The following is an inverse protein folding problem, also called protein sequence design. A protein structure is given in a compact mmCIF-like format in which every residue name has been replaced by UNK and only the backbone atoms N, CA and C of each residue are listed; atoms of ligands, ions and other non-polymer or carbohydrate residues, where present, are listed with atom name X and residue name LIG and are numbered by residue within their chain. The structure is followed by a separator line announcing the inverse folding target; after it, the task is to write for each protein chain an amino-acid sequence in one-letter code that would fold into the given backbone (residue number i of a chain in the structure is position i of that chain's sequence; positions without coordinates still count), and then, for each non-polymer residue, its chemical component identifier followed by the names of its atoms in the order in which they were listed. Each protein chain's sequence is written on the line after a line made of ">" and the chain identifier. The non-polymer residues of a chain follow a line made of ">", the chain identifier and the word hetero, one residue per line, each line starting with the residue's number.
data_IF_381042276262
#
_entry.id   IF_381042276262
#
_cell.length_a   1.000
_cell.length_b   1.000
_cell.length_c   1.000
_cell.angle_alpha   90.00
_cell.angle_beta   90.00
_cell.angle_gamma   90.00
#
_symmetry.space_group_name_H-M   'P 1'
#
loop_
_entity.id
_entity.type
_entity.pdbx_description
1 polymer ?
#
# COMPACT_ATOMS: atom_id res chain seq x y z
N UNK A 1 -66.56 58.54 -0.84
CA UNK A 1 -65.97 59.49 -2.10
C UNK A 1 -64.90 59.81 -1.24
N UNK A 2 -63.46 59.90 -1.45
CA UNK A 2 -62.22 58.82 -1.30
C UNK A 2 -61.64 59.49 -0.60
N UNK A 3 -60.27 59.20 0.49
CA UNK A 3 -59.10 59.36 0.37
C UNK A 3 -58.23 58.88 0.83
N UNK A 4 -57.02 58.33 -0.26
CA UNK A 4 -56.29 57.33 -0.30
C UNK A 4 -54.99 58.13 0.10
N UNK A 5 -53.98 56.84 0.72
CA UNK A 5 -52.54 56.60 1.27
C UNK A 5 -52.19 57.68 2.56
N UNK A 6 -51.71 56.30 3.21
CA UNK A 6 -50.39 56.79 3.78
C UNK A 6 -49.67 55.35 3.50
N UNK A 7 -48.66 54.99 2.58
CA UNK A 7 -47.69 53.77 2.82
C UNK A 7 -46.70 54.04 4.14
N UNK A 8 -46.23 53.59 5.01
CA UNK A 8 -45.27 53.39 5.81
C UNK A 8 -45.24 51.78 6.26
N UNK A 9 -43.69 51.81 6.46
CA UNK A 9 -43.49 50.39 6.53
C UNK A 9 -43.55 49.71 8.01
N UNK A 10 -43.93 49.00 8.27
CA UNK A 10 -43.79 47.89 9.42
C UNK A 10 -42.24 47.38 9.37
N UNK A 11 -41.47 47.71 9.95
CA UNK A 11 -40.07 47.20 10.50
C UNK A 11 -40.73 46.45 11.83
N UNK A 12 -40.54 45.01 11.39
CA UNK A 12 -40.30 43.75 11.80
C UNK A 12 -39.23 42.98 12.11
N UNK A 13 -38.65 43.38 13.24
CA UNK A 13 -37.43 42.22 13.16
C UNK A 13 -37.53 40.14 13.08
N UNK A 14 -36.92 40.03 11.98
CA UNK A 14 -36.88 38.18 12.59
C UNK A 14 -34.70 38.47 12.61
N UNK A 15 -35.21 37.76 13.58
CA UNK A 15 -33.90 37.90 13.92
C UNK A 15 -32.76 36.81 13.24
N UNK A 16 -31.65 37.00 13.00
CA UNK A 16 -30.59 36.12 13.05
C UNK A 16 -30.41 34.79 12.76
N UNK A 17 -30.56 33.78 11.90
CA UNK A 17 -30.27 32.79 11.81
C UNK A 17 -28.80 32.70 12.06
N UNK A 18 -28.29 32.12 13.12
CA UNK A 18 -27.07 31.98 13.35
C UNK A 18 -26.59 30.42 13.43
N UNK A 19 -25.61 30.28 12.48
CA UNK A 19 -24.86 29.60 12.31
C UNK A 19 -25.23 27.75 13.01
N UNK A 20 -25.82 27.43 12.40
CA UNK A 20 -25.54 25.64 12.85
C UNK A 20 -23.53 25.33 12.54
N UNK A 21 -23.28 25.64 13.73
CA UNK A 21 -22.13 25.06 13.62
C UNK A 21 -21.84 23.53 13.58
N UNK A 22 -20.96 23.36 12.66
CA UNK A 22 -20.50 21.42 11.87
C UNK A 22 -20.22 21.23 13.31
N UNK A 23 -20.73 19.89 13.73
CA UNK A 23 -20.32 19.11 14.67
C UNK A 23 -20.12 18.01 13.37
N UNK A 24 -19.20 18.13 13.01
CA UNK A 24 -19.02 16.47 12.07
C UNK A 24 -18.57 15.84 13.65
N UNK A 25 -19.25 14.86 13.58
CA UNK A 25 -19.71 13.61 14.38
C UNK A 25 -18.69 12.35 14.13
N UNK A 26 -17.84 12.92 14.62
CA UNK A 26 -16.70 11.61 14.38
C UNK A 26 -17.04 10.35 15.33
N UNK A 27 -17.75 9.47 14.21
CA UNK A 27 -18.15 8.30 14.32
C UNK A 27 -18.17 7.86 15.72
N UNK A 28 -19.13 7.41 16.65
CA UNK A 28 -18.44 6.78 17.97
C UNK A 28 -17.96 5.11 17.92
N UNK A 29 -17.78 4.82 17.04
CA UNK A 29 -16.96 3.11 16.39
C UNK A 29 -15.75 3.52 16.53
N UNK A 30 -15.16 4.35 16.66
CA UNK A 30 -13.52 4.47 16.15
C UNK A 30 -13.25 4.49 17.57
N UNK A 31 -13.46 4.82 18.94
CA UNK A 31 -12.73 4.88 20.25
C UNK A 31 -13.29 3.97 20.74
N UNK A 32 -14.19 3.09 20.61
CA UNK A 32 -14.72 1.52 21.29
C UNK A 32 -13.53 0.42 20.74
N UNK A 33 -13.40 0.77 19.49
CA UNK A 33 -12.55 -0.12 18.87
C UNK A 33 -11.54 -0.11 19.24
N UNK A 34 -11.08 1.02 18.74
CA UNK A 34 -9.48 0.96 19.48
C UNK A 34 -8.93 0.95 20.53
N UNK A 35 -10.10 1.14 21.68
CA UNK A 35 -9.56 0.16 22.90
C UNK A 35 -9.59 -1.49 23.04
N UNK A 36 -10.78 -1.65 21.85
CA UNK A 36 -10.50 -3.24 22.07
C UNK A 36 -9.39 -3.74 21.02
N UNK A 37 -8.81 -2.68 20.04
CA UNK A 37 -7.79 -3.62 19.87
C UNK A 37 -6.50 -3.31 20.16
N UNK A 38 -6.47 -2.18 21.35
CA UNK A 38 -5.19 -2.17 22.09
C UNK A 38 -5.66 -3.31 23.55
N UNK A 39 -7.08 -3.92 23.91
CA UNK A 39 -6.69 -5.18 24.45
C UNK A 39 -5.96 -6.18 23.99
N UNK A 40 -6.51 -6.90 22.78
CA UNK A 40 -5.66 -7.57 21.68
C UNK A 40 -4.41 -7.55 21.97
N UNK A 41 -3.88 -6.23 21.51
CA UNK A 41 -2.15 -5.95 21.17
C UNK A 41 -1.76 -6.66 22.75
N UNK A 42 -2.19 -5.99 23.66
CA UNK A 42 -1.80 -6.53 24.97
C UNK A 42 -1.86 -7.69 25.49
N UNK A 43 -3.22 -8.30 25.06
CA UNK A 43 -2.75 -10.42 25.43
C UNK A 43 -1.86 -10.56 24.32
N UNK A 44 -1.42 -10.20 23.41
CA UNK A 44 -0.40 -10.68 22.38
C UNK A 44 0.81 -10.44 23.23
N UNK A 45 1.41 -9.10 23.41
CA UNK A 45 2.66 -8.89 24.57
C UNK A 45 2.55 -9.45 25.71
N UNK A 46 1.28 -9.63 26.26
CA UNK A 46 1.40 -10.92 27.33
C UNK A 46 2.09 -12.04 27.30
N UNK A 47 1.38 -12.65 26.06
CA UNK A 47 1.55 -13.92 26.16
C UNK A 47 3.28 -14.04 25.41
N UNK A 48 4.34 -13.26 25.26
CA UNK A 48 5.45 -13.06 24.50
C UNK A 48 5.13 -13.86 23.27
N UNK A 49 4.09 -13.85 22.66
CA UNK A 49 4.10 -14.47 21.17
C UNK A 49 4.70 -13.31 20.15
N UNK A 50 5.42 -12.32 20.95
CA UNK A 50 5.84 -10.82 19.84
C UNK A 50 7.50 -11.18 19.31
N UNK A 51 7.48 -10.54 17.93
CA UNK A 51 8.90 -10.51 17.45
C UNK A 51 9.98 -9.33 18.41
N UNK A 52 9.77 -9.19 19.45
CA UNK A 52 9.69 -7.77 19.98
C UNK A 52 9.88 -8.11 21.60
N UNK A 53 10.98 -6.87 22.18
CA UNK A 53 10.34 -7.11 23.76
C UNK A 53 8.43 -6.81 24.75
N UNK A 54 8.84 -7.37 25.65
CA UNK A 54 7.15 -7.19 26.01
C UNK A 54 7.46 -5.62 26.05
N UNK A 55 8.62 -5.12 26.52
CA UNK A 55 8.07 -3.30 27.33
C UNK A 55 7.83 -2.73 26.17
N UNK A 56 8.70 -3.02 25.13
CA UNK A 56 8.42 -2.92 23.51
C UNK A 56 6.93 -2.57 22.50
N UNK A 57 6.35 -3.56 22.73
CA UNK A 57 5.37 -4.05 22.22
C UNK A 57 4.24 -3.27 23.55
N UNK A 58 4.18 -3.59 24.43
CA UNK A 58 3.28 -2.30 25.29
C UNK A 58 3.42 -0.97 25.03
N UNK A 59 4.66 -0.92 24.73
CA UNK A 59 4.55 1.13 24.28
C UNK A 59 4.23 1.33 23.24
N UNK A 60 4.19 0.41 22.28
CA UNK A 60 3.87 0.27 20.55
C UNK A 60 2.26 0.31 20.55
N UNK A 61 1.50 -0.48 21.54
CA UNK A 61 0.16 -0.64 21.72
C UNK A 61 -0.42 0.74 22.27
N UNK A 62 0.33 1.04 23.19
CA UNK A 62 -0.19 2.62 23.95
C UNK A 62 -0.09 3.58 23.18
N UNK A 63 0.95 3.47 22.42
CA UNK A 63 0.86 4.63 20.88
C UNK A 63 0.45 4.60 20.21
N UNK A 64 -0.52 3.09 19.34
CA UNK A 64 -1.41 2.96 18.20
C UNK A 64 -2.81 3.09 19.04
N UNK A 65 -2.95 2.94 20.42
CA UNK A 65 -4.22 3.36 21.07
C UNK A 65 -4.66 4.86 21.51
N UNK A 66 -3.04 6.02 21.29
CA UNK A 66 -3.35 7.47 21.23
C UNK A 66 -3.24 7.94 20.01
N UNK A 67 -2.83 7.30 19.08
CA UNK A 67 -3.07 7.31 17.86
C UNK A 67 -4.38 7.47 17.10
N UNK A 68 -4.90 6.36 17.50
CA UNK A 68 -5.97 5.59 17.27
C UNK A 68 -7.46 7.47 18.18
N UNK A 69 -6.82 7.41 18.81
CA UNK A 69 -7.77 8.66 19.72
C UNK A 69 -7.48 10.17 19.51
N UNK A 70 -6.68 10.52 19.25
CA UNK A 70 -6.38 11.52 18.55
C UNK A 70 -7.14 11.66 17.00
N UNK A 71 -7.61 10.86 16.31
CA UNK A 71 -7.92 10.72 15.30
C UNK A 71 -7.10 10.66 13.79
N UNK A 72 -5.75 10.29 14.08
CA UNK A 72 -4.43 10.28 13.96
C UNK A 72 -4.46 8.89 12.95
N UNK A 73 -5.35 7.57 13.04
CA UNK A 73 -5.34 6.71 12.25
C UNK A 73 -6.66 6.84 11.29
N UNK A 74 -6.14 7.14 9.87
CA UNK A 74 -7.40 7.21 9.48
C UNK A 74 -8.48 6.02 9.11
N UNK A 75 -9.48 6.11 9.22
CA UNK A 75 -10.66 5.45 9.05
C UNK A 75 -10.97 4.83 7.51
N UNK A 76 -9.74 5.72 6.86
CA UNK A 76 -10.24 5.70 5.45
C UNK A 76 -9.70 4.58 4.93
N UNK A 77 -10.03 4.06 4.56
CA UNK A 77 -9.77 2.88 3.52
C UNK A 77 -8.30 2.08 3.72
N UNK A 78 -7.84 1.54 4.86
CA UNK A 78 -7.12 0.37 5.15
C UNK A 78 -6.40 -0.46 3.83
N UNK A 79 -7.30 -0.85 3.19
CA UNK A 79 -7.18 -1.74 2.29
C UNK A 79 -7.11 -0.79 0.63
N UNK A 80 -7.99 -0.08 0.54
CA UNK A 80 -7.78 0.17 -1.06
C UNK A 80 -6.73 1.29 -0.98
N UNK A 81 -6.15 2.20 0.26
CA UNK A 81 -5.24 2.64 0.26
C UNK A 81 -3.81 2.11 0.32
N UNK A 82 -3.86 1.00 0.83
CA UNK A 82 -2.32 0.14 0.84
C UNK A 82 -2.71 0.16 -0.40
N UNK A 83 -3.42 -0.78 -1.02
CA UNK A 83 -3.69 -1.79 -2.71
C UNK A 83 -3.14 -0.35 -3.52
N UNK A 84 -3.54 0.96 -3.94
CA UNK A 84 -3.21 2.33 -4.24
C UNK A 84 -1.90 2.35 -3.92
N UNK A 85 -1.17 2.59 -2.68
CA UNK A 85 0.26 3.14 -2.99
C UNK A 85 0.91 1.82 -3.12
N UNK A 86 0.22 0.42 -2.83
CA UNK A 86 1.16 -0.32 -3.72
C UNK A 86 1.45 -0.21 -5.25
N UNK A 87 0.53 0.14 -5.69
CA UNK A 87 0.34 0.17 -7.36
C UNK A 87 0.89 1.49 -7.68
N UNK A 88 1.13 2.58 -7.13
CA UNK A 88 1.64 3.53 -7.47
C UNK A 88 3.36 3.65 -7.29
N UNK A 89 3.70 2.46 -6.45
CA UNK A 89 5.66 2.00 -6.28
C UNK A 89 5.70 1.99 -7.63
N UNK A 90 4.51 0.95 -8.35
CA UNK A 90 4.87 0.35 -10.00
C UNK A 90 4.89 1.43 -11.24
N UNK A 91 4.71 2.20 -10.56
CA UNK A 91 4.92 3.64 -11.33
C UNK A 91 6.88 3.94 -11.78
N UNK A 92 7.63 3.51 -11.01
CA UNK A 92 9.22 3.84 -11.18
C UNK A 92 9.48 3.21 -12.46
N UNK A 93 8.79 2.06 -13.12
CA UNK A 93 8.93 1.38 -14.47
C UNK A 93 8.60 2.61 -15.54
N UNK A 94 9.37 2.42 -16.39
CA UNK A 94 9.35 3.78 -17.65
C UNK A 94 8.66 2.52 -18.73
N UNK A 95 8.78 1.41 -18.63
CA UNK A 95 8.77 0.54 -19.60
C UNK A 95 6.99 -0.26 -19.47
N UNK A 96 5.97 -0.22 -20.27
CA UNK A 96 5.00 -0.52 -20.17
C UNK A 96 4.95 -1.94 -19.78
N UNK A 97 5.42 -2.62 -19.85
CA UNK A 97 5.89 -4.11 -19.88
C UNK A 97 6.39 -4.41 -18.42
N UNK A 98 6.86 -3.83 -17.93
CA UNK A 98 7.56 -3.97 -16.76
C UNK A 98 6.35 -3.35 -15.79
N UNK A 99 6.38 -2.42 -16.15
CA UNK A 99 4.76 -2.23 -15.37
C UNK A 99 3.92 -2.52 -15.15
N UNK A 100 3.42 -3.08 -16.30
CA UNK A 100 2.32 -4.16 -15.98
C UNK A 100 2.52 -5.11 -15.38
N UNK A 101 3.97 -5.94 -15.38
CA UNK A 101 4.31 -7.24 -14.71
C UNK A 101 4.08 -6.74 -12.77
N UNK A 102 4.89 -5.52 -12.89
CA UNK A 102 4.76 -4.78 -11.35
C UNK A 102 3.50 -4.72 -10.82
N UNK A 103 1.98 -4.42 -11.53
CA UNK A 103 1.44 -3.88 -11.34
C UNK A 103 0.40 -5.74 -11.05
N UNK A 104 0.51 -6.69 -12.16
CA UNK A 104 0.06 -7.97 -11.50
C UNK A 104 0.68 -8.49 -10.33
N UNK A 105 2.44 -8.40 -10.15
CA UNK A 105 2.30 -9.11 -8.83
C UNK A 105 1.08 -8.74 -7.70
N UNK A 106 1.28 -7.56 -7.46
CA UNK A 106 0.60 -6.83 -6.97
C UNK A 106 -1.13 -6.70 -6.46
N UNK A 107 -1.18 -7.08 -7.80
CA UNK A 107 -3.04 -7.22 -7.45
C UNK A 107 -3.08 -9.01 -7.18
N UNK A 108 -2.84 -9.63 -8.05
CA UNK A 108 -2.70 -10.74 -7.97
C UNK A 108 -2.04 -11.94 -7.83
N UNK A 109 -0.61 -11.35 -7.38
CA UNK A 109 0.16 -12.28 -7.28
C UNK A 109 0.42 -13.59 -6.09
N UNK A 110 0.54 -14.54 -6.10
CA UNK A 110 0.91 -16.00 -5.58
C UNK A 110 1.59 -15.17 -4.34
N UNK A 111 0.96 -15.75 -3.09
CA UNK A 111 1.62 -15.06 -2.10
C UNK A 111 2.40 -16.22 -1.19
N UNK A 112 3.80 -16.19 -0.58
CA UNK A 112 4.56 -16.97 0.17
C UNK A 112 5.62 -16.40 0.82
N UNK A 113 5.59 -17.16 1.95
CA UNK A 113 6.57 -16.66 3.71
C UNK A 113 6.07 -16.31 4.55
N UNK A 114 6.19 -15.45 5.42
CA UNK A 114 5.77 -15.05 6.61
C UNK A 114 6.52 -13.76 6.96
N UNK A 115 5.53 -12.92 7.64
CA UNK A 115 5.85 -11.86 8.74
C UNK A 115 6.72 -12.16 9.47
N UNK A 116 6.63 -13.15 10.58
CA UNK A 116 7.63 -13.55 11.26
C UNK A 116 8.92 -14.72 10.66
N UNK A 117 9.04 -14.98 9.44
CA UNK A 117 9.81 -15.43 9.02
C UNK A 117 10.74 -14.66 7.84
N UNK A 118 10.19 -12.91 7.98
CA UNK A 118 11.25 -12.25 7.51
C UNK A 118 11.22 -11.12 5.88
N UNK A 119 9.56 -11.77 5.51
CA UNK A 119 9.31 -11.50 4.48
C UNK A 119 7.80 -12.26 3.57
N UNK A 120 7.33 -11.66 2.75
CA UNK A 120 6.59 -12.04 1.87
C UNK A 120 6.81 -12.02 0.31
N UNK A 121 6.75 -13.03 -0.31
CA UNK A 121 7.39 -12.53 -1.57
C UNK A 121 6.05 -13.00 -2.40
N UNK A 122 6.05 -12.34 -3.69
CA UNK A 122 5.16 -12.38 -4.59
C UNK A 122 5.25 -12.46 -5.80
N UNK A 123 4.84 -13.48 -6.56
CA UNK A 123 4.98 -13.75 -8.12
C UNK A 123 4.08 -13.90 -8.85
N UNK A 124 4.15 -13.54 -9.73
CA UNK A 124 2.97 -13.63 -11.47
C UNK A 124 3.55 -14.22 -12.52
N UNK A 125 3.21 -14.80 -13.03
CA UNK A 125 3.71 -15.19 -14.49
C UNK A 125 2.80 -14.59 -15.17
N UNK A 126 3.13 -13.61 -16.43
CA UNK A 126 2.40 -12.83 -17.23
C UNK A 126 3.38 -13.05 -18.34
N UNK A 127 2.26 -13.25 -19.93
CA UNK A 127 2.61 -13.52 -21.00
C UNK A 127 3.28 -12.09 -21.58
N UNK A 128 4.29 -12.10 -22.04
CA UNK A 128 4.92 -10.59 -22.80
C UNK A 128 4.68 -10.76 -24.64
N UNK A 129 4.11 -10.47 -25.49
CA UNK A 129 3.89 -10.18 -26.81
C UNK A 129 4.94 -10.57 -27.25
N UNK A 130 5.79 -11.15 -28.06
CA UNK A 130 6.74 -10.95 -29.04
C UNK A 130 6.62 -10.21 -29.52
N UNK A 131 7.96 -9.34 -29.99
CA UNK A 131 7.91 -8.27 -30.62
C UNK A 131 7.62 -8.88 -32.26
N UNK A 132 6.89 -8.40 -33.11
CA UNK A 132 7.08 -8.78 -34.31
C UNK A 132 8.76 -9.02 -35.29
N UNK A 133 8.97 -9.93 -35.65
CA UNK A 133 9.68 -10.18 -36.29
C UNK A 133 10.12 -9.32 -37.40
N UNK A 134 10.48 -7.96 -37.84
CA UNK A 134 10.86 -7.55 -38.86
C UNK A 134 12.12 -8.57 -39.47
N UNK A 135 11.64 -9.79 -40.25
CA UNK A 135 12.62 -10.07 -41.14
C UNK A 135 12.51 -11.72 -41.20
N UNK A 136 11.51 -11.83 -40.63
CA UNK A 136 11.27 -13.72 -41.16
C UNK A 136 10.92 -12.82 -43.00
N UNK A 137 12.28 -13.11 -43.89
CA UNK A 137 12.37 -13.22 -44.81
C UNK A 137 11.51 -14.68 -45.30
N UNK A 138 10.36 -14.81 -45.98
CA UNK A 138 10.19 -16.66 -46.50
C UNK A 138 11.55 -16.99 -46.83
N UNK A 139 12.60 -17.62 -46.03
CA UNK A 139 13.02 -18.71 -46.60
C UNK A 139 11.99 -19.37 -47.73
N UNK A 140 12.70 -19.68 -48.73
CA UNK A 140 11.91 -20.74 -49.95
C UNK A 140 11.94 -21.49 -49.66
N UNK A 141 11.01 -22.55 -49.35
CA UNK A 141 10.45 -24.12 -49.09
C UNK A 141 11.53 -25.10 -49.77
N UNK A 142 12.81 -25.94 -49.18
CA UNK A 142 13.53 -26.49 -49.97
C UNK A 142 12.41 -28.04 -50.60
N UNK A 143 12.30 -27.99 -51.86
CA UNK A 143 11.91 -28.69 -52.58
C UNK A 143 12.87 -29.86 -52.19
N UNK A 144 12.54 -30.82 -51.74
CA UNK A 144 13.37 -31.98 -51.65
C UNK A 144 12.54 -33.32 -51.28
N UNK A 145 12.77 -34.27 -52.78
CA UNK A 145 11.85 -35.53 -52.85
C UNK A 145 11.88 -36.22 -51.62
N UNK A 146 10.82 -36.84 -51.47
CA UNK A 146 10.84 -38.02 -50.93
C UNK A 146 11.50 -39.23 -51.10
N UNK A 147 12.48 -39.71 -50.07
CA UNK A 147 12.94 -40.90 -49.75
C UNK A 147 13.94 -40.85 -49.03
N UNK A 148 14.03 -41.45 -47.59
CA UNK A 148 14.89 -41.66 -46.65
C UNK A 148 14.61 -42.37 -45.41
N UNK A 149 14.80 -43.51 -45.16
CA UNK A 149 14.27 -44.62 -44.09
C UNK A 149 15.07 -43.74 -42.72
N UNK A 150 14.56 -44.52 -41.92
CA UNK A 150 14.32 -44.36 -40.19
C UNK A 150 15.91 -44.86 -39.90
N UNK A 151 16.47 -44.16 -39.14
CA UNK A 151 17.43 -44.76 -37.96
C UNK A 151 16.79 -43.63 -36.31
N UNK A 152 16.80 -44.59 -35.33
CA UNK A 152 16.36 -44.24 -34.18
C UNK A 152 17.81 -44.48 -32.90
N UNK A 153 18.42 -43.96 -32.75
CA UNK A 153 19.86 -43.38 -32.32
C UNK A 153 20.21 -42.07 -31.27
N UNK A 154 19.61 -42.56 -29.89
CA UNK A 154 20.05 -41.32 -28.97
C UNK A 154 19.67 -41.99 -27.83
N UNK A 155 20.97 -42.39 -26.89
CA UNK A 155 20.98 -42.87 -25.50
C UNK A 155 20.66 -41.73 -24.64
N UNK A 156 20.02 -41.81 -23.27
CA UNK A 156 19.63 -40.87 -22.15
C UNK A 156 20.81 -41.03 -21.88
N UNK A 157 21.02 -39.26 -21.76
CA UNK A 157 22.33 -38.67 -20.78
C UNK A 157 22.10 -38.53 -19.64
N UNK A 158 22.74 -39.27 -18.30
CA UNK A 158 22.88 -39.48 -17.31
C UNK A 158 22.64 -37.62 -16.68
N UNK A 159 21.77 -37.21 -15.83
CA UNK A 159 21.77 -36.39 -15.23
C UNK A 159 23.10 -36.27 -14.20
N UNK A 160 24.12 -34.88 -14.29
CA UNK A 160 24.69 -34.51 -13.61
C UNK A 160 24.70 -33.84 -12.40
N UNK A 161 25.02 -34.25 -11.36
CA UNK A 161 24.50 -33.32 -10.34
C UNK A 161 24.71 -31.38 -10.31
N UNK A 162 23.80 -31.02 -9.82
CA UNK A 162 23.69 -29.57 -9.78
C UNK A 162 24.98 -29.11 -8.92
N UNK A 163 25.69 -27.93 -10.11
CA UNK A 163 27.32 -27.51 -9.55
C UNK A 163 26.44 -26.64 -8.95
N UNK A 164 26.98 -26.37 -7.25
CA UNK A 164 26.61 -24.89 -6.69
C UNK A 164 27.37 -24.15 -7.52
N UNK A 165 27.00 -23.11 -7.79
CA UNK A 165 27.43 -21.54 -8.33
C UNK A 165 27.89 -20.41 -7.22
N UNK A 166 28.83 -20.14 -6.45
CA UNK A 166 28.93 -18.94 -5.68
C UNK A 166 28.40 -18.17 -5.80
N UNK A 167 27.57 -17.79 -5.08
CA UNK A 167 26.49 -16.10 -4.82
C UNK A 167 27.48 -15.19 -4.74
N UNK A 168 27.41 -14.21 -6.17
CA UNK A 168 28.11 -12.75 -5.87
C UNK A 168 27.64 -12.38 -4.51
N UNK A 169 28.50 -11.81 -3.61
CA UNK A 169 28.28 -11.06 -2.04
C UNK A 169 27.73 -9.86 -2.21
N UNK A 170 26.40 -9.60 -1.19
CA UNK A 170 25.42 -9.07 -1.20
C UNK A 170 26.74 -7.21 -1.19
N UNK A 171 25.44 -6.28 -1.54
CA UNK A 171 26.12 -5.49 -1.42
C UNK A 171 26.16 -4.83 -0.19
N UNK A 172 27.12 -4.04 0.34
CA UNK A 172 27.42 -3.61 1.88
C UNK A 172 25.91 -2.42 2.56
N UNK A 173 25.13 -3.00 2.97
CA UNK A 173 24.23 -1.96 3.35
C UNK A 173 24.66 -0.65 3.46
N UNK A 174 23.55 0.64 3.03
CA UNK A 174 24.13 2.21 3.26
C UNK A 174 23.72 2.30 4.95
N UNK A 175 24.56 2.94 5.16
CA UNK A 175 24.52 3.64 6.54
C UNK A 175 22.69 4.50 7.18
N UNK A 176 22.32 3.89 8.51
CA UNK A 176 20.98 4.35 8.50
C UNK A 176 21.06 6.04 8.60
N UNK A 177 19.81 6.02 7.13
CA UNK A 177 19.67 7.54 7.75
C UNK A 177 19.40 8.43 8.98
N UNK A 178 19.87 9.55 9.37
CA UNK A 178 19.94 10.50 10.47
C UNK A 178 18.20 10.70 10.83
N UNK A 179 17.89 10.00 12.25
CA UNK A 179 16.81 10.05 12.69
C UNK A 179 15.78 11.85 12.29
N UNK A 180 14.45 11.83 12.22
CA UNK A 180 13.83 13.13 11.94
C UNK A 180 14.09 14.01 13.51
N UNK A 181 14.83 15.14 13.65
CA UNK A 181 14.52 15.92 14.75
C UNK A 181 13.37 16.21 14.83
N UNK A 182 13.21 15.69 16.49
CA UNK A 182 12.04 16.75 17.17
C UNK A 182 11.32 17.92 16.49
N UNK A 183 10.49 18.74 15.79
CA UNK A 183 10.02 19.40 15.64
C UNK A 183 9.68 20.51 16.54
N UNK A 184 10.99 21.16 17.10
CA UNK A 184 10.41 21.98 18.36
C UNK A 184 9.11 23.32 18.40
N UNK A 185 7.95 22.65 18.76
CA UNK A 185 6.58 23.43 18.14
C UNK A 185 6.91 24.77 18.70
N UNK A 186 6.58 26.09 18.85
CA UNK A 186 6.40 27.01 18.84
C UNK A 186 5.86 27.60 19.72
N UNK A 187 6.28 27.85 20.81
CA UNK A 187 5.54 28.53 22.17
C UNK A 187 4.58 28.87 21.85
N UNK A 188 2.93 28.60 22.57
CA UNK A 188 1.67 29.59 22.85
C UNK A 188 1.92 31.10 22.84
N UNK A 189 1.73 31.74 21.86
CA UNK A 189 1.84 32.86 21.83
C UNK A 189 0.50 33.38 23.16
N UNK A 190 0.68 34.57 23.66
CA UNK A 190 -0.21 35.06 24.97
C UNK A 190 -1.22 35.49 23.94
N UNK A 191 -2.60 35.11 24.62
CA UNK A 191 -3.49 36.13 23.91
C UNK A 191 -3.67 37.13 24.44
N UNK A 192 -4.48 38.38 23.73
CA UNK A 192 -4.57 39.39 23.75
C UNK A 192 -5.68 39.56 24.58
N UNK A 193 -5.16 40.56 25.38
CA UNK A 193 -6.89 40.79 26.62
C UNK A 193 -7.44 41.83 26.23
N UNK A 194 -8.99 41.70 26.38
CA UNK A 194 -9.42 42.88 26.01
C UNK A 194 -10.30 43.18 27.13
#
# INVERSE_FOLDING_TARGET
>A
MPNRFAIAPRILSAACLIAACAAAQAAPGDAASARERYQQDRQACMSGNTGQSRETCLKEAGAALQAARSGQLGAQDATDGYSRNALQRCEVFKNPVDREACAARVRSGTQDGSVAGGGILREATIQVPAAPQSGAAAMPAPQGDATGAMAPQGRPHPHGKPHAHPMPGAPKAPPPAPMPQPMTQPAPQPMPQR
#
